data_IF_659549081325
#
_entry.id   IF_659549081325
#
_cell.length_a   1.000
_cell.length_b   1.000
_cell.length_c   1.000
_cell.angle_alpha   90.00
_cell.angle_beta   90.00
_cell.angle_gamma   90.00
#
_symmetry.space_group_name_H-M   'P 1'
#
loop_
_entity.id
_entity.type
_entity.pdbx_description
1 polymer ?
#
# COMPACT_ATOMS: atom_id res chain seq x y z
N UNK A 1 21.37 -4.57 23.75
CA UNK A 1 19.87 -4.10 23.83
C UNK A 1 20.06 -2.39 23.68
N UNK A 2 21.26 -1.88 24.31
CA UNK A 2 21.34 -0.44 24.43
C UNK A 2 20.72 0.70 22.84
N UNK A 3 21.26 0.27 21.63
CA UNK A 3 20.66 0.13 20.84
C UNK A 3 19.10 0.62 20.51
N UNK A 4 18.11 0.13 20.77
CA UNK A 4 17.14 -0.08 20.97
C UNK A 4 16.52 1.07 22.10
N UNK A 5 16.82 0.76 23.57
CA UNK A 5 16.60 1.82 24.34
C UNK A 5 17.21 3.32 24.38
N UNK A 6 18.13 3.21 23.66
CA UNK A 6 18.99 4.83 23.52
C UNK A 6 18.16 5.53 22.52
N UNK A 7 16.98 5.19 21.55
CA UNK A 7 15.99 5.74 21.10
C UNK A 7 15.01 6.45 21.38
N UNK A 8 15.03 7.62 22.45
CA UNK A 8 14.16 8.25 22.95
C UNK A 8 12.68 8.47 22.16
N UNK A 9 12.50 8.44 20.76
CA UNK A 9 11.49 8.60 19.89
C UNK A 9 10.79 8.33 19.97
N UNK A 10 9.44 7.70 19.92
CA UNK A 10 8.35 7.12 19.81
C UNK A 10 8.49 6.25 18.46
N UNK A 11 9.08 5.36 18.21
CA UNK A 11 9.14 4.61 17.12
C UNK A 11 8.12 3.63 16.92
N UNK A 12 7.26 3.81 15.97
CA UNK A 12 5.88 2.99 15.35
C UNK A 12 6.25 1.47 15.33
N UNK A 13 8.16 1.16 15.18
CA UNK A 13 7.49 -0.21 14.60
C UNK A 13 9.47 -0.47 15.07
N UNK A 14 9.55 -1.60 15.56
CA UNK A 14 11.30 -2.15 15.91
C UNK A 14 11.50 -3.04 15.33
N UNK A 15 12.35 -3.26 14.27
CA UNK A 15 12.85 -4.34 13.78
C UNK A 15 14.16 -5.03 13.66
N UNK A 16 14.96 -6.11 13.38
CA UNK A 16 16.07 -6.07 13.89
C UNK A 16 16.44 -7.50 12.80
N UNK A 17 17.19 -7.25 11.42
CA UNK A 17 17.45 -7.65 10.50
C UNK A 17 18.78 -8.48 11.03
N UNK A 18 18.75 -9.85 10.80
CA UNK A 18 19.80 -10.90 10.72
C UNK A 18 20.33 -11.22 9.18
N UNK A 19 21.39 -10.89 9.13
CA UNK A 19 21.97 -11.49 7.59
C UNK A 19 23.27 -12.62 8.14
N UNK A 20 23.09 -13.81 7.41
CA UNK A 20 24.13 -14.58 8.02
C UNK A 20 24.02 -16.25 7.08
N UNK A 21 25.33 -16.54 7.19
CA UNK A 21 25.59 -17.97 6.10
C UNK A 21 26.14 -19.34 6.88
N UNK A 22 25.99 -18.86 8.31
CA UNK A 22 25.87 -20.02 9.42
C UNK A 22 24.61 -20.54 10.13
N UNK A 23 24.68 -22.01 9.61
CA UNK A 23 23.44 -22.80 10.39
C UNK A 23 23.87 -23.15 11.74
N UNK A 24 24.60 -23.11 12.28
CA UNK A 24 25.02 -23.22 13.49
C UNK A 24 26.24 -22.20 14.38
N UNK A 25 25.58 -21.20 14.50
CA UNK A 25 26.50 -19.86 15.37
C UNK A 25 26.71 -20.46 16.94
N UNK A 26 26.04 -21.19 17.39
CA UNK A 26 26.75 -22.05 18.89
C UNK A 26 28.09 -22.97 18.77
N UNK A 27 27.97 -23.40 17.02
CA UNK A 27 29.30 -24.53 17.18
C UNK A 27 28.85 -25.56 18.16
N UNK A 28 27.52 -26.32 18.71
CA UNK A 28 27.24 -26.78 19.28
C UNK A 28 27.50 -27.05 21.01
N UNK A 29 27.32 -25.81 21.50
CA UNK A 29 27.66 -25.81 22.29
C UNK A 29 26.25 -25.11 23.47
N UNK A 30 25.55 -25.97 24.23
CA UNK A 30 23.85 -26.28 24.52
C UNK A 30 23.66 -24.50 25.44
N UNK A 31 25.07 -23.81 26.12
CA UNK A 31 24.38 -22.97 26.82
C UNK A 31 24.31 -21.36 25.87
N UNK A 32 24.92 -21.67 24.41
CA UNK A 32 25.25 -20.06 24.10
C UNK A 32 23.86 -20.40 23.06
N UNK A 33 23.16 -21.74 22.26
CA UNK A 33 22.44 -22.33 22.40
C UNK A 33 21.04 -21.45 23.03
N UNK A 34 20.89 -21.82 24.46
CA UNK A 34 20.11 -21.19 25.58
C UNK A 34 20.31 -20.12 25.58
N UNK A 35 21.07 -19.32 25.96
CA UNK A 35 21.35 -17.76 25.84
C UNK A 35 20.99 -17.21 24.77
N UNK A 36 20.99 -17.42 23.21
CA UNK A 36 20.38 -17.02 22.03
C UNK A 36 18.76 -16.79 22.05
N UNK A 37 18.55 -17.97 22.83
CA UNK A 37 16.90 -18.85 22.69
C UNK A 37 16.61 -17.48 23.34
N UNK A 38 16.60 -17.38 24.54
CA UNK A 38 16.25 -16.44 26.05
C UNK A 38 16.02 -15.12 26.07
N UNK A 39 17.37 -14.51 24.67
CA UNK A 39 17.66 -13.67 24.35
C UNK A 39 16.71 -12.94 22.89
N UNK A 40 16.47 -13.51 22.23
CA UNK A 40 15.37 -13.92 21.04
C UNK A 40 13.66 -13.74 22.02
N UNK A 41 13.58 -14.55 22.44
CA UNK A 41 12.34 -14.54 23.40
C UNK A 41 12.21 -13.03 24.15
N UNK A 42 12.75 -12.51 24.38
CA UNK A 42 13.08 -11.23 25.12
C UNK A 42 13.07 -10.00 24.28
N UNK A 43 13.62 -10.04 23.36
CA UNK A 43 13.50 -9.25 22.07
C UNK A 43 11.72 -9.37 21.41
N UNK A 44 11.40 -10.54 21.47
CA UNK A 44 9.90 -10.43 20.81
C UNK A 44 9.04 -10.26 21.92
N UNK A 45 9.45 -10.12 23.74
CA UNK A 45 8.41 -9.63 24.48
C UNK A 45 8.60 -8.58 24.66
N UNK A 46 9.60 -7.44 23.90
CA UNK A 46 9.73 -6.38 23.74
C UNK A 46 9.40 -5.61 22.47
N UNK A 47 8.13 -6.58 21.96
CA UNK A 47 7.95 -6.59 20.64
C UNK A 47 9.18 -5.36 19.58
N UNK A 48 9.87 -6.31 18.97
CA UNK A 48 11.31 -6.44 18.41
C UNK A 48 11.07 -7.60 17.69
N UNK A 49 10.55 -6.82 16.00
CA UNK A 49 10.58 -7.94 14.89
C UNK A 49 11.49 -8.72 14.47
N UNK A 50 12.11 -9.75 14.78
CA UNK A 50 13.49 -10.52 14.00
C UNK A 50 13.28 -11.16 12.56
N UNK A 51 13.59 -10.76 11.83
CA UNK A 51 13.29 -11.14 10.32
C UNK A 51 14.98 -11.27 9.87
N UNK A 52 15.38 -12.88 10.04
CA UNK A 52 17.05 -13.39 9.34
C UNK A 52 16.58 -14.10 7.71
N UNK A 53 17.63 -13.44 7.33
CA UNK A 53 18.01 -13.94 5.98
C UNK A 53 19.16 -14.59 5.82
N UNK A 54 18.85 -15.48 5.60
CA UNK A 54 19.66 -16.47 5.12
C UNK A 54 20.51 -16.46 3.89
N UNK A 55 22.18 -16.54 4.20
CA UNK A 55 22.71 -16.60 2.42
C UNK A 55 22.63 -18.42 2.21
N UNK A 56 22.98 -18.61 0.74
CA UNK A 56 22.84 -19.70 0.20
C UNK A 56 24.28 -19.20 -0.39
N UNK A 57 25.20 -20.62 0.03
CA UNK A 57 26.31 -20.32 -1.31
C UNK A 57 26.16 -21.23 -2.46
N UNK A 58 25.86 -20.66 -3.48
CA UNK A 58 26.17 -21.05 -4.95
C UNK A 58 27.34 -21.47 -4.87
N UNK A 59 27.46 -23.22 -5.17
CA UNK A 59 28.99 -23.51 -5.32
C UNK A 59 29.24 -23.66 -6.99
N UNK A 60 30.39 -23.76 -7.44
CA UNK A 60 30.85 -23.14 -8.75
C UNK A 60 30.73 -24.44 -9.07
N UNK A 61 30.10 -25.33 -8.82
CA UNK A 61 29.42 -27.22 -9.51
C UNK A 61 28.28 -27.06 -9.33
N UNK A 62 27.13 -26.45 -9.36
CA UNK A 62 25.93 -26.54 -9.60
C UNK A 62 25.01 -26.91 -9.05
N UNK A 63 25.39 -27.60 -8.02
CA UNK A 63 24.81 -28.34 -6.91
C UNK A 63 24.51 -27.49 -5.45
N UNK A 64 23.05 -26.53 -5.52
CA UNK A 64 23.11 -25.17 -4.00
C UNK A 64 23.04 -26.11 -2.70
N UNK A 65 23.90 -26.01 -1.99
CA UNK A 65 23.87 -26.17 -0.78
C UNK A 65 22.57 -25.74 -0.14
N UNK A 66 21.50 -25.79 0.38
CA UNK A 66 20.25 -25.75 0.93
C UNK A 66 20.67 -25.11 2.03
N UNK A 67 20.76 -24.14 3.05
CA UNK A 67 20.88 -23.97 4.80
C UNK A 67 19.56 -24.87 5.29
N UNK A 68 20.53 -25.10 5.87
CA UNK A 68 19.49 -25.98 7.17
C UNK A 68 19.30 -25.70 8.36
N UNK A 69 18.01 -24.71 8.22
CA UNK A 69 17.36 -24.31 9.56
C UNK A 69 17.21 -25.03 10.49
N UNK A 70 17.19 -26.32 10.68
CA UNK A 70 16.63 -27.12 11.49
C UNK A 70 17.87 -27.39 12.63
N UNK A 71 19.17 -26.94 12.49
CA UNK A 71 20.30 -27.01 13.34
C UNK A 71 20.75 -25.89 14.26
N UNK A 72 19.37 -25.17 14.08
CA UNK A 72 19.65 -23.87 15.32
C UNK A 72 18.79 -23.06 15.09
N UNK A 73 17.98 -22.88 13.80
CA UNK A 73 17.53 -21.31 13.72
C UNK A 73 15.72 -21.75 14.15
N UNK A 74 15.50 -23.48 13.28
CA UNK A 74 13.85 -23.56 13.75
C UNK A 74 13.69 -23.71 15.33
N UNK A 75 14.36 -23.72 16.52
CA UNK A 75 14.60 -23.09 17.70
C UNK A 75 14.12 -22.02 18.55
N UNK A 76 14.46 -21.22 16.98
CA UNK A 76 14.02 -19.18 17.77
C UNK A 76 13.04 -19.18 17.54
N UNK A 77 12.25 -17.85 18.58
CA UNK A 77 10.53 -17.63 17.97
C UNK A 77 11.29 -15.82 17.17
N UNK A 78 10.98 -15.86 16.34
CA UNK A 78 11.36 -14.71 15.28
C UNK A 78 10.21 -13.56 16.01
N UNK A 79 9.09 -13.96 15.64
CA UNK A 79 7.81 -12.96 16.16
C UNK A 79 6.75 -13.45 16.93
N UNK A 80 6.44 -12.61 18.00
CA UNK A 80 4.89 -12.84 18.35
C UNK A 80 3.70 -12.80 17.54
N UNK A 81 2.84 -14.24 18.19
CA UNK A 81 1.65 -13.83 17.08
C UNK A 81 0.59 -12.76 18.19
N UNK A 82 0.63 -11.22 16.71
CA UNK A 82 -0.04 -10.10 17.52
C UNK A 82 -1.37 -10.47 17.68
N UNK A 83 -1.83 -10.07 19.53
CA UNK A 83 -2.85 -9.41 20.02
C UNK A 83 -3.06 -8.05 19.26
N UNK A 84 -2.40 -7.20 18.68
CA UNK A 84 -2.83 -5.70 18.23
C UNK A 84 -4.01 -5.73 17.37
N UNK A 85 -5.53 -5.63 17.51
CA UNK A 85 -6.35 -5.64 16.27
C UNK A 85 -6.06 -4.48 15.33
N UNK A 86 -4.69 -3.76 15.52
CA UNK A 86 -4.99 -2.05 14.55
C UNK A 86 -3.60 -3.13 13.35
N UNK A 87 -2.54 -3.93 14.08
CA UNK A 87 -1.80 -4.56 12.47
C UNK A 87 -2.13 -5.97 12.36
N UNK A 88 -2.80 -6.45 13.49
CA UNK A 88 -3.40 -8.03 13.31
C UNK A 88 -3.63 -8.85 11.91
N UNK A 89 -4.31 -7.96 11.01
CA UNK A 89 -4.52 -8.38 9.71
C UNK A 89 -3.16 -8.90 8.35
N UNK A 90 -1.80 -8.46 9.06
CA UNK A 90 -0.59 -9.24 8.22
C UNK A 90 0.31 -10.54 9.83
N UNK A 91 -0.08 -11.21 9.05
CA UNK A 91 0.66 -12.50 9.79
C UNK A 91 2.52 -12.31 9.57
N UNK A 92 2.92 -11.70 10.85
CA UNK A 92 4.46 -11.65 10.36
C UNK A 92 4.45 -12.90 10.04
N UNK A 93 4.69 -13.91 8.79
CA UNK A 93 5.12 -15.11 8.54
C UNK A 93 6.59 -14.97 8.45
N UNK A 94 7.53 -14.83 9.74
CA UNK A 94 8.85 -15.41 9.77
C UNK A 94 9.18 -16.16 8.15
N UNK A 95 9.16 -15.59 7.11
CA UNK A 95 9.82 -16.32 5.98
C UNK A 95 11.24 -16.15 5.84
N UNK A 96 11.94 -16.95 7.05
CA UNK A 96 13.12 -17.04 6.83
C UNK A 96 13.70 -17.66 5.60
N UNK A 97 14.29 -16.60 4.66
CA UNK A 97 14.86 -17.11 3.19
C UNK A 97 15.82 -17.16 2.83
N UNK A 98 16.06 -17.97 1.94
CA UNK A 98 17.30 -17.94 1.28
C UNK A 98 17.50 -16.97 0.56
N UNK A 99 18.69 -16.61 0.12
CA UNK A 99 18.85 -14.93 -0.51
C UNK A 99 20.07 -15.48 -1.25
N UNK A 100 20.27 -14.78 -2.35
CA UNK A 100 20.73 -15.18 -3.56
C UNK A 100 21.93 -13.50 -3.35
N UNK A 101 23.00 -12.65 -3.74
CA UNK A 101 23.45 -11.45 -3.61
C UNK A 101 22.46 -10.51 -4.40
N UNK A 102 21.69 -10.89 -5.25
CA UNK A 102 20.87 -9.84 -6.10
C UNK A 102 19.33 -9.85 -5.51
N UNK A 103 19.37 -11.17 -5.23
CA UNK A 103 17.88 -10.86 -4.54
C UNK A 103 17.43 -10.67 -3.11
N UNK A 104 18.47 -10.20 -2.16
CA UNK A 104 18.86 -9.68 -1.25
C UNK A 104 18.51 -7.96 -1.06
N UNK A 105 18.65 -7.23 -1.96
CA UNK A 105 18.01 -6.06 -1.66
C UNK A 105 16.59 -6.10 -2.25
N UNK A 106 15.94 -6.64 -2.56
CA UNK A 106 14.79 -6.46 -3.22
C UNK A 106 13.96 -7.05 -2.06
N UNK A 107 14.50 -8.10 -1.35
CA UNK A 107 13.46 -8.48 -0.18
C UNK A 107 13.85 -7.89 1.24
N UNK A 108 14.47 -7.39 1.40
CA UNK A 108 15.30 -6.55 2.15
C UNK A 108 14.22 -5.15 2.02
N UNK A 109 13.98 -4.27 0.81
CA UNK A 109 13.58 -3.53 0.36
C UNK A 109 12.17 -3.55 0.58
N UNK A 110 11.80 -4.56 0.09
CA UNK A 110 10.22 -4.82 0.84
C UNK A 110 9.46 -5.34 2.11
N UNK A 111 10.65 -5.38 2.60
CA UNK A 111 10.04 -5.91 4.12
C UNK A 111 11.07 -4.70 5.46
N UNK A 112 11.78 -3.40 4.63
CA UNK A 112 11.94 -2.14 5.47
C UNK A 112 10.76 -1.72 6.05
N UNK A 113 9.77 -1.02 5.01
CA UNK A 113 8.70 -0.12 4.95
C UNK A 113 7.47 -1.16 6.00
N UNK A 114 6.97 -0.65 6.86
CA UNK A 114 6.03 -1.31 7.22
C UNK A 114 4.20 -0.85 6.39
N UNK A 115 3.51 -1.74 6.01
CA UNK A 115 2.28 -1.73 5.51
C UNK A 115 1.61 -0.12 5.96
N UNK A 116 1.64 0.37 5.12
CA UNK A 116 0.28 1.70 6.12
C UNK A 116 -0.38 1.90 5.22
N UNK A 117 -1.94 2.07 6.04
CA UNK A 117 -2.91 1.77 5.24
C UNK A 117 -3.40 3.35 4.72
N UNK A 118 -4.15 3.59 3.71
CA UNK A 118 -4.74 4.54 3.14
C UNK A 118 -5.74 5.39 3.63
N UNK A 119 -6.39 4.34 4.48
CA UNK A 119 -7.83 4.31 4.77
C UNK A 119 -8.33 3.60 5.48
N UNK A 120 -9.50 3.53 6.59
CA UNK A 120 -9.88 2.40 7.03
C UNK A 120 -11.85 2.51 6.68
N UNK A 121 -12.13 1.49 6.02
CA UNK A 121 -13.43 1.99 5.87
C UNK A 121 -14.25 0.76 5.68
N UNK A 122 -15.75 0.55 5.15
CA UNK A 122 -16.68 -0.54 5.57
C UNK A 122 -17.33 -0.77 3.89
N UNK A 123 -17.14 -1.95 3.27
CA UNK A 123 -17.70 -2.23 2.16
C UNK A 123 -19.17 -2.73 2.82
N UNK A 124 -20.49 -2.50 2.05
CA UNK A 124 -21.48 -3.07 2.08
C UNK A 124 -22.21 -3.24 1.34
N UNK A 125 -22.79 -4.87 1.19
CA UNK A 125 -23.01 -5.79 -0.02
C UNK A 125 -24.58 -5.66 -0.20
N UNK A 126 -25.00 -5.62 1.37
CA UNK A 126 -26.56 -5.09 1.49
C UNK A 126 -26.98 -4.23 2.49
N UNK A 127 -27.90 -3.70 2.58
CA UNK A 127 -28.37 -2.73 3.76
C UNK A 127 -28.28 -3.75 5.21
N UNK A 128 -27.68 -3.19 6.08
CA UNK A 128 -26.85 -4.40 7.29
C UNK A 128 -25.92 -5.01 7.12
N UNK A 129 -24.95 -5.65 5.64
CA UNK A 129 -24.54 -6.22 5.62
C UNK A 129 -22.91 -5.65 5.92
N UNK A 130 -22.40 -4.91 6.32
CA UNK A 130 -20.92 -4.68 5.99
C UNK A 130 -19.86 -5.20 6.59
N UNK A 131 -18.66 -5.05 5.92
CA UNK A 131 -17.39 -5.55 6.07
C UNK A 131 -16.18 -4.59 6.16
N UNK A 132 -15.43 -4.69 7.33
CA UNK A 132 -14.38 -3.78 7.52
C UNK A 132 -13.32 -4.36 6.50
N UNK A 133 -12.88 -2.89 6.35
CA UNK A 133 -11.79 -3.37 5.06
C UNK A 133 -10.98 -2.28 5.09
N UNK A 134 -9.46 -2.49 4.97
CA UNK A 134 -8.40 -1.13 4.96
C UNK A 134 -7.37 -1.18 3.24
N UNK A 135 -7.83 0.09 3.24
CA UNK A 135 -7.23 0.41 1.41
C UNK A 135 -5.73 1.04 1.74
N UNK A 136 -4.66 0.19 0.64
CA UNK A 136 -3.65 0.51 0.98
C UNK A 136 -3.03 1.11 -1.05
N UNK A 137 -2.32 1.71 -0.91
CA UNK A 137 -1.36 2.41 -2.40
C UNK A 137 -0.64 1.61 -2.59
N UNK A 138 -0.70 0.70 -3.59
CA UNK A 138 0.29 0.01 -4.12
C UNK A 138 1.43 0.74 -5.33
N UNK A 139 1.06 1.82 -5.59
CA UNK A 139 1.87 2.87 -6.56
C UNK A 139 1.39 3.92 -6.01
N UNK A 140 2.65 4.77 -5.78
CA UNK A 140 2.71 6.20 -5.36
C UNK A 140 3.70 7.09 -6.62
N UNK A 141 3.21 7.62 -6.99
CA UNK A 141 4.32 8.82 -7.79
C UNK A 141 5.09 9.34 -7.17
N UNK A 142 6.63 8.96 -7.09
CA UNK A 142 7.69 9.59 -6.89
C UNK A 142 7.59 11.22 -6.64
N UNK A 143 7.35 12.20 -5.95
CA UNK A 143 7.46 13.56 -6.18
C UNK A 143 9.05 14.00 -5.79
N UNK A 144 9.31 14.83 -6.37
CA UNK A 144 10.41 15.85 -6.11
C UNK A 144 10.23 16.41 -4.56
N UNK A 145 11.03 16.32 -3.88
CA UNK A 145 11.37 16.46 -2.77
C UNK A 145 11.35 17.63 -2.39
N UNK A 146 10.13 19.08 -2.25
CA UNK A 146 10.20 20.51 -2.42
C UNK A 146 11.92 20.89 -1.72
N UNK A 147 12.31 21.55 -2.24
CA UNK A 147 13.12 22.49 -1.71
C UNK A 147 12.60 23.27 -0.35
N UNK A 148 13.75 23.14 0.86
CA UNK A 148 13.57 23.83 2.08
C UNK A 148 14.30 24.47 2.23
N UNK A 149 13.90 25.97 2.55
CA UNK A 149 14.55 27.00 3.00
C UNK A 149 15.13 26.86 4.34
N UNK A 150 17.08 27.09 4.04
CA UNK A 150 17.52 26.88 5.12
C UNK A 150 18.50 28.62 5.72
N UNK A 151 18.56 28.75 6.82
CA UNK A 151 19.34 29.67 7.41
C UNK A 151 20.30 29.58 7.18
N UNK A 152 21.45 30.45 7.04
CA UNK A 152 22.78 29.80 6.78
C UNK A 152 23.74 31.08 7.53
N UNK A 153 22.97 32.24 8.00
CA UNK A 153 23.93 33.52 8.42
C UNK A 153 24.06 33.10 9.92
N UNK A 154 23.41 31.84 10.87
CA UNK A 154 24.38 31.35 11.86
C UNK A 154 25.21 31.15 12.70
N UNK A 155 26.11 30.31 13.36
CA UNK A 155 26.97 29.15 14.06
C UNK A 155 26.33 27.87 13.06
N UNK A 156 25.03 27.83 13.68
CA UNK A 156 24.55 26.34 12.75
C UNK A 156 23.53 26.47 11.77
N UNK A 157 23.13 25.72 10.66
CA UNK A 157 22.19 25.38 9.46
C UNK A 157 20.87 25.36 10.62
N UNK A 158 19.53 26.29 10.21
CA UNK A 158 18.34 26.43 10.86
C UNK A 158 17.58 26.03 9.70
N UNK A 159 16.74 24.98 9.79
CA UNK A 159 15.78 25.28 8.90
C UNK A 159 14.72 25.91 9.46
N UNK A 160 14.33 26.47 8.01
CA UNK A 160 12.88 27.75 7.93
C UNK A 160 11.17 27.41 8.42
N UNK A 161 10.75 27.43 8.88
CA UNK A 161 9.54 27.23 9.36
C UNK A 161 8.19 28.60 9.12
N UNK A 162 7.82 27.93 7.73
CA UNK A 162 6.93 29.40 7.24
C UNK A 162 5.78 29.06 7.92
N UNK A 163 5.37 30.21 7.99
CA UNK A 163 3.92 30.72 8.91
C UNK A 163 2.88 31.25 7.75
N UNK A 164 2.12 30.84 7.22
CA UNK A 164 1.06 32.18 6.33
C UNK A 164 0.07 32.37 7.63
N UNK A 165 0.04 33.93 7.64
CA UNK A 165 -1.09 34.65 8.08
C UNK A 165 -1.69 35.47 7.24
N UNK A 166 -3.27 35.27 7.07
CA UNK A 166 -4.13 36.34 6.22
C UNK A 166 -3.81 37.49 7.15
N UNK A 167 -4.29 38.84 7.01
CA UNK A 167 -4.47 39.97 7.02
C UNK A 167 -5.03 40.59 6.15
N UNK A 168 -5.68 41.41 7.18
CA UNK A 168 -6.94 42.48 6.60
C UNK A 168 -6.08 43.59 5.74
N UNK A 169 -5.98 44.28 4.85
CA UNK A 169 -5.34 45.27 4.35
C UNK A 169 -5.65 46.63 4.52
N UNK A 170 -6.69 46.86 5.41
CA UNK A 170 -6.65 48.30 5.77
C UNK A 170 -6.44 48.19 7.57
N UNK A 171 -6.67 46.98 8.30
CA UNK A 171 -6.09 47.48 9.41
C UNK A 171 -5.09 46.27 10.27
N UNK A 172 -4.05 45.49 9.01
CA UNK A 172 -3.41 44.73 9.27
C UNK A 172 -3.40 44.09 10.26
N UNK A 173 -4.88 43.43 11.19
CA UNK A 173 -4.99 42.63 11.91
C UNK A 173 -5.04 41.49 10.90
N UNK A 174 -4.56 40.14 11.83
CA UNK A 174 -4.58 39.21 11.72
C UNK A 174 -5.59 38.69 11.72
N UNK A 175 -6.99 38.23 10.75
CA UNK A 175 -8.30 37.66 10.67
C UNK A 175 -8.10 36.27 11.01
N UNK A 176 -9.25 36.28 11.60
CA UNK A 176 -9.48 34.84 12.05
C UNK A 176 -10.67 33.81 11.09
N UNK A 177 -10.34 32.74 11.14
CA UNK A 177 -10.87 31.86 9.89
C UNK A 177 -12.10 31.55 10.12
N UNK A 178 -13.19 32.10 11.38
CA UNK A 178 -14.26 32.28 11.05
C UNK A 178 -14.76 33.66 10.23
N UNK A 179 -14.22 35.04 10.51
CA UNK A 179 -14.12 35.83 9.65
C UNK A 179 -14.18 36.25 8.30
N UNK A 180 -13.44 34.65 7.55
CA UNK A 180 -13.24 34.96 6.72
C UNK A 180 -14.90 33.51 5.98
N UNK A 181 -15.30 34.78 4.62
CA UNK A 181 -16.02 34.39 3.85
C UNK A 181 -15.43 34.02 2.48
N UNK A 182 -16.45 33.00 2.07
CA UNK A 182 -15.75 32.13 0.70
C UNK A 182 -17.25 32.80 -0.33
N UNK A 183 -16.80 33.45 -1.09
CA UNK A 183 -17.60 34.22 -2.30
C UNK A 183 -17.44 33.38 -3.69
N UNK A 184 -18.05 33.24 -4.01
CA UNK A 184 -18.00 32.53 -5.75
C UNK A 184 -19.21 33.36 -6.44
N UNK A 185 -18.51 33.94 -7.73
CA UNK A 185 -19.03 34.86 -8.66
C UNK A 185 -19.35 34.26 -10.08
N UNK A 186 -20.58 34.59 -9.93
CA UNK A 186 -21.83 33.95 -10.95
C UNK A 186 -22.14 34.93 -11.86
N UNK A 187 -21.62 35.48 -12.94
CA UNK A 187 -21.56 36.71 -13.61
C UNK A 187 -21.73 38.09 -12.99
N UNK A 188 -22.85 38.79 -12.83
CA UNK A 188 -22.50 39.88 -12.11
C UNK A 188 -22.38 40.04 -11.14
N UNK A 189 -22.85 38.83 -10.09
CA UNK A 189 -23.36 38.52 -8.64
C UNK A 189 -22.60 37.72 -8.13
N UNK A 190 -22.39 38.00 -6.67
CA UNK A 190 -21.33 36.93 -5.54
C UNK A 190 -22.32 36.19 -4.47
N UNK A 191 -21.87 35.02 -5.07
CA UNK A 191 -22.80 34.32 -3.82
C UNK A 191 -22.07 33.85 -2.38
N UNK A 192 -22.23 34.15 -1.37
CA UNK A 192 -21.52 33.97 -0.23
C UNK A 192 -21.95 32.47 0.27
N UNK A 193 -21.24 31.94 0.45
CA UNK A 193 -21.06 30.32 1.33
C UNK A 193 -20.43 30.54 2.65
N UNK A 194 -20.63 30.00 4.02
CA UNK A 194 -20.32 30.23 4.86
C UNK A 194 -19.77 28.25 4.69
N UNK A 195 -18.35 28.16 5.54
CA UNK A 195 -17.62 26.78 5.91
C UNK A 195 -18.69 25.69 5.95
N UNK A 196 -19.85 26.19 6.88
CA UNK A 196 -20.54 24.98 7.01
C UNK A 196 -21.41 24.54 5.87
N UNK A 197 -22.05 25.42 5.26
CA UNK A 197 -22.77 25.57 4.09
C UNK A 197 -21.84 24.39 2.82
N UNK A 198 -20.81 24.76 2.73
CA UNK A 198 -19.57 24.52 1.75
C UNK A 198 -19.57 22.77 2.50
N UNK A 199 -18.90 22.84 3.57
CA UNK A 199 -19.29 21.56 3.99
C UNK A 199 -20.81 20.38 3.74
N UNK A 200 -21.62 21.20 4.26
CA UNK A 200 -22.70 20.45 4.15
C UNK A 200 -23.12 19.86 3.00
N UNK A 201 -23.42 20.84 1.21
CA UNK A 201 -23.26 20.72 -0.07
C UNK A 201 -22.27 19.51 -0.07
N UNK A 202 -20.85 19.42 0.25
CA UNK A 202 -20.17 18.10 -0.04
C UNK A 202 -20.26 16.95 0.88
N UNK A 203 -21.49 16.88 1.59
CA UNK A 203 -21.69 15.66 2.69
C UNK A 203 -22.97 14.90 1.94
N UNK A 204 -22.20 14.21 1.15
CA UNK A 204 -23.41 13.05 0.17
C UNK A 204 -23.43 11.85 1.25
N UNK A 205 -22.95 11.24 2.66
CA UNK A 205 -22.93 10.13 2.92
C UNK A 205 -21.46 10.36 3.67
N UNK A 206 -21.96 8.88 4.63
CA UNK A 206 -20.48 7.91 5.90
C UNK A 206 -19.91 7.54 4.98
N UNK A 207 -18.26 7.68 4.96
CA UNK A 207 -17.20 6.95 4.11
C UNK A 207 -17.95 5.25 4.35
N UNK A 208 -17.45 5.18 3.18
CA UNK A 208 -18.63 3.51 2.71
C UNK A 208 -18.12 3.32 0.98
N UNK A 209 -17.86 2.03 1.03
CA UNK A 209 -17.81 1.46 -0.40
C UNK A 209 -19.36 0.55 -0.24
N UNK A 210 -19.87 0.88 -1.46
CA UNK A 210 -21.37 0.13 -1.07
C UNK A 210 -21.65 -0.79 -2.48
N UNK A 211 -21.61 -1.77 -2.18
CA UNK A 211 -21.88 -3.10 -3.97
C UNK A 211 -22.80 -2.42 -4.40
N UNK A 212 -23.00 -1.99 -5.75
CA UNK A 212 -24.51 -1.68 -6.66
C UNK A 212 -24.91 -3.44 -7.14
N UNK A 213 -23.65 -3.95 -7.87
CA UNK A 213 -23.81 -4.87 -8.34
C UNK A 213 -22.47 -5.80 -9.52
N UNK A 214 -22.78 -6.77 -9.54
CA UNK A 214 -21.15 -7.52 -10.38
C UNK A 214 -21.79 -7.54 -11.65
N UNK A 215 -20.58 -7.45 -12.48
CA UNK A 215 -20.20 -7.31 -13.65
C UNK A 215 -19.29 -8.46 -14.34
N UNK A 216 -19.26 -8.47 -16.01
CA UNK A 216 -18.09 -9.05 -16.42
C UNK A 216 -16.90 -8.33 -16.38
N UNK A 217 -15.71 -8.46 -16.30
CA UNK A 217 -14.46 -7.81 -16.42
C UNK A 217 -14.38 -7.00 -17.61
N UNK A 218 -15.00 -7.47 -19.04
CA UNK A 218 -15.22 -7.17 -19.96
C UNK A 218 -15.61 -5.31 -20.32
N UNK A 219 -16.66 -5.26 -19.20
CA UNK A 219 -17.66 -3.88 -18.89
C UNK A 219 -16.55 -2.32 -18.52
N UNK A 220 -15.51 -3.00 -18.15
CA UNK A 220 -14.72 -2.72 -17.40
C UNK A 220 -13.01 -2.08 -18.16
N UNK A 221 -13.12 -1.41 -19.45
CA UNK A 221 -12.09 -1.04 -19.93
C UNK A 221 -10.99 -0.42 -19.43
N UNK A 222 -9.29 -0.89 -19.30
CA UNK A 222 -8.86 -0.30 -18.36
C UNK A 222 -8.24 1.24 -18.83
N UNK A 223 -8.79 1.94 -20.09
CA UNK A 223 -8.54 3.21 -20.16
C UNK A 223 -9.99 4.26 -19.33
N UNK A 224 -10.61 3.21 -18.81
CA UNK A 224 -11.71 3.91 -17.58
C UNK A 224 -10.87 4.14 -16.63
N UNK A 225 -9.99 4.15 -16.29
CA UNK A 225 -9.43 3.99 -15.18
C UNK A 225 -9.16 5.76 -14.97
N UNK A 226 -9.87 6.63 -13.88
CA UNK A 226 -9.52 7.92 -13.81
C UNK A 226 -8.21 8.09 -13.05
N UNK A 227 -7.64 7.49 -12.03
CA UNK A 227 -6.58 7.80 -11.02
C UNK A 227 -5.50 6.33 -10.61
N UNK A 228 -4.74 6.46 -9.75
CA UNK A 228 -4.04 5.05 -9.34
C UNK A 228 -5.32 4.52 -8.71
N UNK A 229 -4.87 3.25 -9.11
CA UNK A 229 -5.71 2.09 -8.04
C UNK A 229 -5.35 1.99 -6.90
N UNK A 230 -6.28 1.25 -6.02
CA UNK A 230 -5.87 1.31 -4.97
C UNK A 230 -6.28 -0.47 -4.40
N UNK A 231 -5.31 -0.88 -3.10
CA UNK A 231 -5.46 -2.59 -2.88
C UNK A 231 -5.75 -2.20 -1.67
N UNK A 232 -7.64 -3.42 -1.89
CA UNK A 232 -8.45 -3.72 -0.78
C UNK A 232 -8.01 -4.53 0.15
N UNK A 233 -8.04 -4.74 1.41
CA UNK A 233 -7.74 -6.18 2.06
C UNK A 233 -8.60 -6.07 3.79
N UNK A 234 -9.31 -7.06 3.67
CA UNK A 234 -10.27 -7.19 5.26
C UNK A 234 -9.37 -7.18 6.06
N UNK A 235 -10.25 -6.20 6.98
CA UNK A 235 -9.74 -5.90 8.76
C UNK A 235 -10.64 -6.13 9.63
N UNK A 236 -10.38 -6.89 10.63
CA UNK A 236 -11.65 -7.16 11.70
C UNK A 236 -11.61 -6.10 12.52
N UNK A 237 -10.51 -4.76 12.59
CA UNK A 237 -10.48 -3.82 13.62
C UNK A 237 -11.75 -3.29 14.01
N UNK A 238 -12.47 -2.63 12.99
CA UNK A 238 -13.70 -2.20 13.53
C UNK A 238 -15.10 -3.13 13.64
N UNK A 239 -14.57 -4.30 13.04
CA UNK A 239 -16.42 -5.42 12.76
C UNK A 239 -15.21 -7.11 12.82
N UNK A 240 -15.69 -7.45 13.87
CA UNK A 240 -15.49 -8.81 14.02
C UNK A 240 -16.01 -9.80 12.91
N UNK A 241 -15.26 -10.86 12.27
CA UNK A 241 -15.70 -11.60 10.87
C UNK A 241 -15.67 -11.01 9.56
N UNK A 242 -15.27 -9.71 9.82
CA UNK A 242 -14.93 -9.06 7.95
C UNK A 242 -14.24 -10.14 7.50
N UNK A 243 -12.70 -10.29 7.99
CA UNK A 243 -11.70 -11.83 7.13
C UNK A 243 -12.71 -13.08 6.31
N UNK A 244 -13.33 -13.28 7.43
CA UNK A 244 -14.78 -14.90 6.72
C UNK A 244 -15.44 -14.27 5.73
N UNK A 245 -16.09 -12.80 6.20
CA UNK A 245 -17.14 -12.27 4.97
C UNK A 245 -16.31 -12.09 3.28
N UNK A 246 -15.37 -11.82 3.50
CA UNK A 246 -14.43 -10.76 2.71
C UNK A 246 -13.77 -12.27 1.64
N UNK A 247 -13.53 -13.32 2.45
CA UNK A 247 -12.75 -14.10 1.91
C UNK A 247 -13.89 -14.65 0.89
N UNK A 248 -15.02 -15.00 1.75
CA UNK A 248 -16.40 -15.88 0.86
C UNK A 248 -16.61 -14.78 -0.48
N UNK A 249 -16.93 -13.47 -0.35
CA UNK A 249 -17.05 -12.83 -1.17
C UNK A 249 -16.25 -12.60 -3.03
N UNK A 250 -15.21 -12.92 -2.22
CA UNK A 250 -13.31 -13.11 -3.13
C UNK A 250 -13.47 -14.19 -3.36
N UNK A 251 -13.63 -15.65 -3.01
CA UNK A 251 -13.62 -16.50 -3.83
C UNK A 251 -14.92 -16.86 -4.79
N UNK A 252 -15.96 -16.28 -4.13
CA UNK A 252 -17.39 -16.14 -5.41
C UNK A 252 -17.05 -15.43 -6.61
N UNK A 253 -16.29 -14.21 -6.61
CA UNK A 253 -16.46 -13.24 -7.74
C UNK A 253 -15.80 -13.69 -8.12
N UNK A 254 -14.12 -14.58 -7.94
CA UNK A 254 -13.09 -15.34 -8.50
C UNK A 254 -13.66 -16.18 -9.41
N UNK A 255 -14.60 -17.40 -8.84
CA UNK A 255 -15.52 -18.38 -9.18
C UNK A 255 -16.08 -18.07 -10.69
N UNK A 256 -16.82 -16.74 -10.49
CA UNK A 256 -18.16 -16.68 -11.36
C UNK A 256 -17.20 -15.83 -12.61
N UNK A 257 -15.76 -14.91 -12.11
CA UNK A 257 -15.57 -14.08 -13.54
C UNK A 257 -15.89 -12.70 -13.05
N UNK A 258 -16.53 -12.11 -12.18
CA UNK A 258 -17.17 -11.11 -11.87
C UNK A 258 -15.99 -9.86 -11.27
N UNK A 259 -16.31 -8.58 -11.35
CA UNK A 259 -15.81 -7.41 -10.97
C UNK A 259 -17.14 -7.30 -10.23
N UNK A 260 -17.11 -6.55 -8.83
CA UNK A 260 -18.00 -5.63 -8.64
C UNK A 260 -17.63 -4.07 -8.92
N UNK A 261 -19.15 -3.61 -9.19
CA UNK A 261 -19.29 -2.18 -9.59
C UNK A 261 -19.86 -1.46 -7.99
N UNK A 262 -19.00 -0.61 -7.43
CA UNK A 262 -19.58 -0.31 -6.09
C UNK A 262 -19.42 1.35 -6.59
N UNK A 263 -19.65 1.97 -5.00
CA UNK A 263 -19.99 3.64 -4.60
C UNK A 263 -19.15 3.72 -3.73
N UNK A 264 -17.82 4.37 -3.82
CA UNK A 264 -17.50 4.70 -3.23
C UNK A 264 -16.79 5.60 -2.44
N UNK A 265 -17.38 5.85 -1.44
CA UNK A 265 -17.21 7.32 -0.49
C UNK A 265 -15.57 6.90 0.81
N UNK A 266 -14.34 7.80 0.39
CA UNK A 266 -13.19 7.12 0.65
C UNK A 266 -12.78 7.59 1.71
N UNK A 267 -13.18 9.12 2.14
CA UNK A 267 -13.28 9.90 3.22
C UNK A 267 -14.79 11.06 2.87
N UNK A 268 -14.39 11.70 4.63
CA UNK A 268 -15.41 12.41 5.18
C UNK A 268 -15.97 13.65 4.41
N UNK A 269 -16.76 13.99 3.80
CA UNK A 269 -17.09 15.26 3.08
C UNK A 269 -16.44 14.95 1.75
N UNK A 270 -16.57 14.13 1.35
CA UNK A 270 -16.42 14.11 0.04
C UNK A 270 -17.30 13.49 -1.08
N UNK A 271 -16.65 14.02 -2.40
CA UNK A 271 -18.12 13.42 -3.43
C UNK A 271 -17.84 11.92 -3.49
N UNK A 272 -19.26 11.19 -3.62
CA UNK A 272 -18.94 9.62 -3.65
C UNK A 272 -18.05 9.48 -5.53
N UNK A 273 -17.14 8.34 -5.49
CA UNK A 273 -16.82 7.92 -6.96
C UNK A 273 -17.58 6.80 -7.19
N UNK A 274 -18.02 6.44 -8.59
CA UNK A 274 -18.27 5.04 -8.75
C UNK A 274 -16.41 4.34 -9.01
N UNK A 275 -16.91 2.66 -8.99
CA UNK A 275 -15.52 2.32 -8.69
C UNK A 275 -15.65 0.62 -8.88
N UNK A 276 -14.64 0.16 -9.62
CA UNK A 276 -14.84 -1.14 -9.48
C UNK A 276 -14.01 -1.88 -8.75
N UNK A 277 -13.94 -3.01 -8.31
CA UNK A 277 -13.47 -4.03 -7.47
C UNK A 277 -13.10 -5.43 -7.96
N UNK A 278 -11.81 -5.35 -8.08
CA UNK A 278 -11.19 -6.58 -9.46
C UNK A 278 -10.66 -7.88 -8.16
N UNK A 279 -11.31 -9.01 -8.25
CA UNK A 279 -10.47 -10.18 -7.56
C UNK A 279 -8.68 -10.10 -8.53
N UNK A 280 -8.14 -9.95 -7.34
CA UNK A 280 -6.51 -10.27 -8.20
C UNK A 280 -6.20 -11.21 -6.95
N UNK A 281 -5.31 -12.55 -7.95
CA UNK A 281 -5.27 -13.73 -7.39
C UNK A 281 -3.46 -13.01 -6.64
N UNK A 282 -3.45 -13.93 -6.01
CA UNK A 282 -1.68 -14.24 -5.34
C UNK A 282 -1.04 -14.71 -6.34
N UNK A 283 -0.25 -14.05 -6.68
CA UNK A 283 1.11 -14.51 -7.52
C UNK A 283 2.43 -14.29 -6.88
N UNK A 284 2.96 -15.13 -6.84
CA UNK A 284 4.12 -15.86 -6.26
C UNK A 284 5.76 -16.47 -7.07
N UNK A 285 6.71 -14.76 -7.19
CA UNK A 285 7.24 -15.26 -7.97
C UNK A 285 8.48 -16.63 -7.35
N UNK A 286 9.31 -18.12 -7.00
CA UNK A 286 9.94 -18.29 -7.03
C UNK A 286 11.29 -18.29 -7.99
N UNK A 287 12.16 -17.56 -7.21
CA UNK A 287 13.67 -17.80 -7.40
C UNK A 287 14.43 -18.31 -6.52
N UNK A 288 14.44 -19.50 -7.67
CA UNK A 288 15.50 -20.63 -6.43
C UNK A 288 14.79 -20.95 -5.11
N UNK A 289 15.36 -20.98 -3.94
CA UNK A 289 14.41 -21.07 -2.59
C UNK A 289 14.19 -20.03 -2.23
N UNK A 290 14.11 -18.82 -2.80
CA UNK A 290 13.34 -17.62 -2.75
C UNK A 290 12.16 -17.66 -3.04
N UNK A 291 10.54 -17.72 -2.10
CA UNK A 291 9.72 -17.06 -2.68
C UNK A 291 9.00 -16.32 -2.47
N UNK A 292 9.20 -14.90 -3.21
CA UNK A 292 8.52 -13.49 -3.30
C UNK A 292 6.93 -13.34 -3.67
N UNK A 293 6.55 -12.96 -2.98
CA UNK A 293 4.58 -12.65 -2.86
C UNK A 293 5.05 -11.15 -3.99
N UNK A 294 4.61 -11.01 -5.45
CA UNK A 294 4.82 -10.21 -6.34
C UNK A 294 3.38 -9.61 -6.33
N UNK A 295 2.42 -10.35 -6.26
CA UNK A 295 0.99 -9.44 -6.01
C UNK A 295 0.16 -10.58 -5.12
N UNK A 296 -0.10 -9.22 -3.83
CA UNK A 296 -1.42 -10.40 -2.81
C UNK A 296 -2.80 -9.87 -3.25
N UNK A 297 -2.82 -11.66 -2.41
CA UNK A 297 -4.27 -11.80 -2.67
C UNK A 297 -5.14 -10.61 -2.15
N UNK A 298 -6.73 -10.39 -2.91
CA UNK A 298 -7.78 -9.14 -2.41
C UNK A 298 -8.47 -8.43 -3.59
N UNK A 299 -8.85 -7.62 -3.29
CA UNK A 299 -9.83 -6.19 -4.51
C UNK A 299 -8.78 -5.70 -4.54
N UNK A 300 -8.36 -5.25 -6.23
CA UNK A 300 -8.05 -3.74 -6.43
C UNK A 300 -9.71 -2.81 -7.37
N UNK A 301 -9.05 -1.76 -6.62
CA UNK A 301 -9.92 -1.24 -6.38
C UNK A 301 -9.85 0.17 -7.30
N UNK A 302 -10.52 0.30 -8.84
CA UNK A 302 -10.29 0.62 -9.45
C UNK A 302 -11.12 1.99 -9.92
N UNK A 303 -11.07 3.56 -9.67
CA UNK A 303 -11.50 4.45 -9.95
C UNK A 303 -12.19 4.67 -10.80
N UNK A 304 -13.73 4.76 -11.16
CA UNK A 304 -14.09 4.77 -12.72
C UNK A 304 -14.55 6.52 -13.30
N UNK A 305 -14.30 7.07 -14.18
CA UNK A 305 -14.94 8.21 -14.75
C UNK A 305 -16.03 8.27 -14.19
N UNK A 306 -16.77 9.91 -14.40
CA UNK A 306 -18.21 10.38 -14.35
C UNK A 306 -18.37 9.87 -15.91
N UNK A 307 -19.51 10.96 -16.73
CA UNK A 307 -19.57 10.99 -17.75
C UNK A 307 -19.17 12.29 -17.90
N UNK A 308 -18.82 13.40 -17.60
CA UNK A 308 -18.26 14.93 -17.04
C UNK A 308 -16.38 14.32 -17.50
N UNK A 309 -16.17 13.13 -17.07
CA UNK A 309 -14.48 13.13 -16.87
C UNK A 309 -14.29 11.96 -18.84
N UNK A 310 -15.13 11.94 -18.86
CA UNK A 310 -15.20 11.17 -20.61
C UNK A 310 -14.45 12.53 -21.71
N UNK A 311 -13.68 12.77 -21.90
CA UNK A 311 -13.52 13.46 -23.21
C UNK A 311 -14.13 12.62 -24.73
N UNK A 312 -14.23 13.35 -25.37
CA UNK A 312 -14.95 13.09 -26.88
C UNK A 312 -13.59 13.19 -27.54
N UNK A 313 -13.38 12.01 -28.36
CA UNK A 313 -12.07 12.42 -29.06
C UNK A 313 -12.28 13.37 -30.73
N UNK A 314 -11.65 14.42 -30.51
CA UNK A 314 -11.22 15.24 -31.60
C UNK A 314 -12.04 14.37 -33.18
N UNK A 315 -12.81 14.71 -34.10
CA UNK A 315 -12.95 13.81 -35.24
C UNK A 315 -12.15 14.28 -36.18
N UNK A 316 -10.93 13.21 -36.31
CA UNK A 316 -10.04 12.82 -37.12
C UNK A 316 -10.53 12.11 -38.50
N UNK A 317 -10.32 12.99 -39.42
CA UNK A 317 -10.98 12.20 -40.75
C UNK A 317 -9.50 11.26 -41.19
N UNK A 318 -9.38 9.95 -41.01
CA UNK A 318 -8.96 8.96 -40.84
C UNK A 318 -8.78 8.94 -42.77
N UNK A 319 -7.72 9.75 -43.00
CA UNK A 319 -7.88 9.27 -44.55
C UNK A 319 -7.23 8.23 -44.93
N UNK A 320 -7.75 7.39 -45.36
CA UNK A 320 -7.47 5.48 -45.36
C UNK A 320 -5.96 5.04 -45.67
N UNK A 321 -5.70 6.22 -46.42
CA UNK A 321 -4.24 5.91 -46.68
C UNK A 321 -2.88 6.01 -45.79
N UNK A 322 -3.05 5.84 -44.75
CA UNK A 322 -2.19 5.80 -43.62
C UNK A 322 -1.79 4.74 -42.49
N UNK A 323 -3.61 4.46 -43.06
CA UNK A 323 -3.85 3.44 -41.35
C UNK A 323 -2.97 2.24 -41.38
N UNK A 324 -2.33 1.75 -42.41
CA UNK A 324 -1.34 0.54 -42.56
C UNK A 324 -0.17 0.96 -42.02
N UNK A 325 0.19 1.80 -42.16
CA UNK A 325 1.82 2.07 -41.66
C UNK A 325 1.96 2.14 -40.30
N UNK A 326 0.80 2.38 -39.84
CA UNK A 326 0.98 2.62 -38.30
C UNK A 326 0.55 1.55 -36.95
N UNK A 327 -0.17 1.01 -37.68
CA UNK A 327 -0.45 -0.54 -37.24
C UNK A 327 0.55 -1.49 -37.26
N UNK A 328 1.19 -1.38 -38.61
CA UNK A 328 2.27 -2.30 -38.56
C UNK A 328 3.74 -1.94 -38.21
N UNK A 329 3.44 -0.34 -37.33
CA UNK A 329 5.13 -0.07 -37.06
C UNK A 329 4.84 -0.63 -35.27
N UNK A 330 3.44 -0.42 -34.73
CA UNK A 330 3.01 -0.55 -33.45
C UNK A 330 3.39 -2.21 -33.07
N UNK A 331 2.65 -3.26 -34.42
CA UNK A 331 3.18 -4.75 -34.09
C UNK A 331 4.84 -5.43 -34.32
N UNK A 332 5.48 -4.48 -35.16
CA UNK A 332 6.90 -4.78 -35.36
C UNK A 332 7.45 -5.21 -33.99
N UNK A 333 7.52 -3.96 -32.97
CA UNK A 333 7.93 -3.92 -31.96
C UNK A 333 7.43 -4.47 -31.01
N UNK A 334 6.44 -5.77 -30.61
CA UNK A 334 6.35 -7.02 -30.34
C UNK A 334 7.04 -7.94 -31.01
N UNK A 335 8.22 -8.21 -30.61
CA UNK A 335 8.56 -9.73 -30.68
C UNK A 335 10.23 -9.22 -30.86
N UNK A 336 10.75 -9.57 -29.84
CA UNK A 336 12.16 -10.25 -29.56
C UNK A 336 12.05 -10.53 -28.18
N UNK A 337 11.31 -11.33 -27.38
CA UNK A 337 12.20 -11.65 -26.00
C UNK A 337 12.25 -13.35 -26.67
N UNK A 338 13.56 -13.40 -27.20
CA UNK A 338 14.25 -15.18 -27.67
C UNK A 338 14.68 -15.29 -25.91
N UNK A 339 13.46 -16.72 -25.74
CA UNK A 339 13.84 -17.82 -25.19
C UNK A 339 14.98 -18.12 -25.33
N UNK A 340 16.07 -18.30 -24.04
CA UNK A 340 17.28 -19.34 -24.41
C UNK A 340 16.80 -20.57 -23.90
N UNK A 341 17.34 -21.87 -25.15
CA UNK A 341 17.08 -23.13 -24.44
C UNK A 341 17.99 -23.45 -23.63
#
# INVERSE_FOLDING_TARGET
MQQFDDASNIKSSRRCFIVTDNEDPSFGNSQQRTAAKTNAEELVNKNVIIEPAFLSHGDSKGEGSNFDMSQFWDSITFTKPMDDEENADVEPVPSSYLVSDLTLKTSLLSRRSPKRALFTNRIELAPGIEIGVKGYLTFSKQLFVKDRYVYTQGEEKQIVKSEVKITDDESVNTVSPDEIIRAYEFGDSYIYFTPEQVNQIRNLGRPLIRIIGFKSPSFVPPEYNKRHSMFVYPSDSKLTGSIRAFHSLYQCMRQKGKVAIAWAIIRSNSIPEPCALFPVNEEVETKGSLTVQVTPPGFQLVILPYADDIRARPMSTITEGKAERIYNSFNRNKLTINSPK
#
